data_IF_354106607183
#
_entry.id   IF_354106607183
#
_cell.length_a   1.000
_cell.length_b   1.000
_cell.length_c   1.000
_cell.angle_alpha   90.00
_cell.angle_beta   90.00
_cell.angle_gamma   90.00
#
_symmetry.space_group_name_H-M   'P 1'
#
loop_
_entity.id
_entity.type
_entity.pdbx_description
1 polymer ?
#
# COMPACT_ATOMS: atom_id res chain seq x y z
N UNK A 1 -4.89 -11.53 2.77
CA UNK A 1 -6.22 -10.53 2.43
C UNK A 1 -5.28 -8.92 2.40
N UNK A 2 -5.99 -8.71 1.54
CA UNK A 2 -5.12 -6.73 2.05
C UNK A 2 -6.64 -5.95 2.22
N UNK A 3 -7.03 -4.62 2.79
CA UNK A 3 -8.12 -4.07 2.50
C UNK A 3 -7.49 -2.63 2.74
N UNK A 4 -8.58 -1.74 1.64
CA UNK A 4 -8.21 -0.38 1.96
C UNK A 4 -8.49 0.28 3.02
N UNK A 5 -7.30 1.44 3.43
CA UNK A 5 -7.68 2.03 4.90
C UNK A 5 -8.20 3.59 4.71
N UNK A 6 -8.71 4.36 5.10
CA UNK A 6 -9.27 5.91 5.15
C UNK A 6 -8.49 6.24 6.99
N UNK A 7 -7.33 7.29 6.57
CA UNK A 7 -7.02 7.82 8.54
C UNK A 7 -8.07 8.85 8.41
N UNK A 8 -8.51 9.16 9.75
CA UNK A 8 -9.36 10.22 10.21
C UNK A 8 -9.15 10.93 11.52
N UNK A 9 -9.07 12.10 11.26
CA UNK A 9 -8.69 12.97 12.46
C UNK A 9 -9.85 14.13 12.45
N UNK A 10 -10.85 13.88 13.26
CA UNK A 10 -11.98 15.31 12.71
C UNK A 10 -12.18 15.50 14.17
N UNK A 11 -12.15 16.98 14.57
CA UNK A 11 -12.51 17.04 15.76
C UNK A 11 -14.12 17.28 15.67
N UNK A 12 -14.60 17.29 14.40
CA UNK A 12 -16.08 17.64 14.12
C UNK A 12 -16.88 16.98 14.35
N UNK A 13 -16.70 15.77 13.30
CA UNK A 13 -17.79 14.58 13.48
C UNK A 13 -17.65 13.94 14.17
N UNK A 14 -18.53 12.88 14.31
CA UNK A 14 -18.34 11.45 15.22
C UNK A 14 -17.53 10.54 14.62
N UNK A 15 -16.75 9.84 15.07
CA UNK A 15 -16.14 8.60 14.74
C UNK A 15 -16.99 8.27 13.51
N UNK A 16 -18.29 7.67 14.12
CA UNK A 16 -19.61 6.86 12.90
C UNK A 16 -19.66 7.31 11.84
N UNK A 17 -19.84 8.90 11.95
CA UNK A 17 -20.27 9.49 10.91
C UNK A 17 -19.54 9.48 9.84
N UNK A 18 -17.87 9.41 10.56
CA UNK A 18 -16.43 9.55 9.61
C UNK A 18 -16.58 8.37 8.99
N UNK A 19 -16.60 7.07 9.68
CA UNK A 19 -16.74 5.75 9.02
C UNK A 19 -17.66 5.31 7.73
N UNK A 20 -18.89 6.16 8.12
CA UNK A 20 -19.97 5.70 7.03
C UNK A 20 -20.09 6.56 6.07
N UNK A 21 -19.10 7.97 5.83
CA UNK A 21 -18.77 9.13 4.77
C UNK A 21 -17.85 7.86 4.09
N UNK A 22 -16.30 7.51 4.66
CA UNK A 22 -15.01 6.97 4.45
C UNK A 22 -15.84 5.66 3.67
N UNK A 23 -16.38 5.06 4.73
CA UNK A 23 -16.92 3.15 3.89
C UNK A 23 -16.89 3.55 2.41
N UNK A 24 -17.85 4.53 2.16
CA UNK A 24 -18.63 4.90 1.09
C UNK A 24 -17.82 6.05 -0.06
N UNK A 25 -16.88 6.55 0.42
CA UNK A 25 -15.18 7.30 -0.42
C UNK A 25 -14.20 5.75 -0.74
N UNK A 26 -14.13 4.87 0.10
CA UNK A 26 -13.33 3.62 -0.44
C UNK A 26 -13.77 3.34 -1.37
N UNK A 27 -14.97 2.69 -1.79
CA UNK A 27 -15.74 1.98 -2.56
C UNK A 27 -15.63 2.54 -3.55
N UNK A 28 -15.78 3.82 -3.64
CA UNK A 28 -16.75 4.58 -4.89
C UNK A 28 -14.51 5.06 -5.74
N UNK A 29 -13.75 5.03 -4.75
CA UNK A 29 -12.30 5.22 -5.57
C UNK A 29 -11.14 4.26 -5.42
N UNK A 30 -12.05 3.23 -4.54
CA UNK A 30 -10.85 2.01 -4.75
C UNK A 30 -10.20 1.50 -5.92
N UNK A 31 -9.08 1.02 -6.16
CA UNK A 31 -8.51 0.80 -7.97
C UNK A 31 -8.73 -0.86 -7.70
N UNK A 32 -8.76 -1.29 -8.78
CA UNK A 32 -8.74 -2.92 -8.74
C UNK A 32 -7.31 -3.42 -8.83
N UNK A 33 -7.00 -4.33 -8.30
CA UNK A 33 -5.88 -4.83 -7.59
C UNK A 33 -5.18 -5.54 -8.93
N UNK A 34 -3.95 -5.39 -9.03
CA UNK A 34 -3.21 -6.23 -10.22
C UNK A 34 -3.35 -8.04 -9.41
N UNK A 35 -3.25 -8.38 -10.44
CA UNK A 35 -3.06 -10.18 -10.29
C UNK A 35 -1.30 -10.26 -10.49
N UNK A 36 -0.77 -9.51 -10.98
CA UNK A 36 0.54 -9.37 -10.80
C UNK A 36 1.20 -9.53 -9.51
N UNK A 37 2.17 -10.16 -8.60
CA UNK A 37 3.08 -10.16 -7.64
C UNK A 37 3.92 -8.93 -8.12
N UNK A 38 4.11 -8.48 -7.11
CA UNK A 38 5.61 -6.92 -6.81
C UNK A 38 6.86 -7.81 -7.12
N UNK A 39 6.79 -8.88 -5.95
CA UNK A 39 8.08 -9.13 -6.32
C UNK A 39 8.39 -10.05 -7.91
N UNK A 40 7.31 -10.39 -8.92
CA UNK A 40 7.55 -10.91 -10.05
C UNK A 40 8.22 -9.45 -10.85
N UNK A 41 8.31 -8.53 -10.62
CA UNK A 41 8.51 -7.50 -11.05
C UNK A 41 9.57 -6.71 -10.56
N UNK A 42 9.89 -6.70 -8.99
CA UNK A 42 11.41 -6.30 -8.46
C UNK A 42 12.12 -7.04 -8.26
N UNK A 43 12.39 -8.48 -8.48
CA UNK A 43 12.81 -9.71 -8.40
C UNK A 43 14.17 -9.42 -8.92
N UNK A 44 14.89 -9.02 -9.10
CA UNK A 44 16.15 -8.90 -9.76
C UNK A 44 17.01 -10.13 -9.38
N UNK A 45 17.66 -10.63 -10.30
CA UNK A 45 18.50 -11.67 -9.23
C UNK A 45 19.69 -10.99 -8.46
N UNK A 46 19.71 -11.54 -6.86
CA UNK A 46 21.07 -10.95 -6.31
C UNK A 46 22.59 -11.58 -6.92
N UNK A 47 23.00 -10.02 -7.51
CA UNK A 47 24.11 -10.36 -7.48
C UNK A 47 25.29 -10.10 -6.27
N UNK A 48 25.79 -10.94 -5.41
CA UNK A 48 26.79 -10.71 -4.17
C UNK A 48 27.67 -9.80 -4.77
N UNK A 49 28.47 -10.16 -5.85
CA UNK A 49 30.15 -9.80 -6.10
C UNK A 49 29.43 -8.09 -6.37
N UNK A 50 28.17 -8.06 -7.29
CA UNK A 50 27.91 -6.81 -7.21
C UNK A 50 27.81 -5.87 -6.18
N UNK A 51 26.94 -6.24 -5.25
CA UNK A 51 26.85 -5.60 -4.00
C UNK A 51 27.83 -5.73 -3.24
N UNK A 52 29.11 -6.74 -2.85
CA UNK A 52 30.42 -6.75 -2.57
C UNK A 52 31.01 -5.33 -3.14
N UNK A 53 30.95 -4.62 -4.51
CA UNK A 53 31.93 -3.77 -5.01
C UNK A 53 30.83 -2.19 -4.68
N UNK A 54 29.79 -2.33 -4.14
CA UNK A 54 29.25 -1.22 -4.21
C UNK A 54 29.13 -0.70 -2.84
N UNK A 55 29.56 -1.92 -1.70
CA UNK A 55 29.87 -1.66 -0.40
C UNK A 55 31.29 -1.33 -0.09
N UNK A 56 32.26 -1.56 -1.06
CA UNK A 56 33.68 -1.51 -0.99
C UNK A 56 34.28 -2.46 -0.08
N UNK A 57 33.83 -3.76 -0.70
CA UNK A 57 34.31 -4.94 -0.18
C UNK A 57 35.24 -5.98 -0.73
#
# INVERSE_FOLDING_TARGET
DVWAVMEWECVIKSPEQGAREGARFIQDRIIEVTTKRFDDFAGAEIDQERLKKILGL
#
